data_IF_212499387013
#
_entry.id   IF_212499387013
#
_cell.length_a   1.000
_cell.length_b   1.000
_cell.length_c   1.000
_cell.angle_alpha   90.00
_cell.angle_beta   90.00
_cell.angle_gamma   90.00
#
_symmetry.space_group_name_H-M   'P 1'
#
loop_
_entity.id
_entity.type
_entity.pdbx_description
1 polymer ?
#
# COMPACT_ATOMS: atom_id res chain seq x y z
N UNK A 1 40.96 -24.36 5.09
CA UNK A 1 39.76 -25.35 4.68
C UNK A 1 38.42 -24.44 5.58
N UNK A 2 37.49 -23.95 4.24
CA UNK A 2 36.11 -23.20 4.65
C UNK A 2 34.81 -23.96 4.30
N UNK A 3 34.39 -24.45 5.49
CA UNK A 3 32.90 -25.13 4.87
C UNK A 3 32.44 -24.07 4.77
N UNK A 4 31.30 -24.39 3.84
CA UNK A 4 30.44 -24.00 3.22
C UNK A 4 29.18 -24.51 4.03
N UNK A 5 28.03 -23.69 4.61
CA UNK A 5 27.14 -23.86 5.42
C UNK A 5 26.22 -23.71 3.92
N UNK A 6 25.53 -24.82 3.63
CA UNK A 6 24.31 -25.09 2.64
C UNK A 6 23.05 -24.74 3.59
N UNK A 7 22.20 -23.41 2.77
CA UNK A 7 21.32 -22.83 3.40
C UNK A 7 20.09 -23.31 2.59
N UNK A 8 19.12 -24.37 3.00
CA UNK A 8 18.19 -25.29 2.40
C UNK A 8 17.10 -24.11 2.43
N UNK A 9 16.62 -23.76 0.77
CA UNK A 9 16.12 -22.90 0.00
C UNK A 9 14.94 -23.39 0.79
N UNK A 10 14.17 -22.81 1.41
CA UNK A 10 12.66 -22.36 1.51
C UNK A 10 12.65 -21.31 0.47
N UNK A 11 12.84 -20.68 -0.77
CA UNK A 11 12.50 -19.33 -1.24
C UNK A 11 11.13 -19.12 -1.06
N UNK A 12 10.32 -19.09 0.50
CA UNK A 12 9.38 -17.80 0.30
C UNK A 12 9.75 -16.59 -0.07
N UNK A 13 9.97 -16.31 -1.51
CA UNK A 13 10.39 -14.47 -1.64
C UNK A 13 9.69 -13.47 -0.88
N UNK A 14 10.28 -12.67 0.27
CA UNK A 14 10.18 -12.19 0.62
C UNK A 14 10.74 -10.68 0.37
N UNK A 15 9.64 -9.85 0.18
CA UNK A 15 10.15 -8.30 -0.16
C UNK A 15 10.11 -7.87 0.97
N UNK A 16 11.77 -6.91 1.64
CA UNK A 16 12.14 -6.02 2.07
C UNK A 16 11.99 -4.63 1.85
N UNK A 17 10.81 -3.82 2.19
CA UNK A 17 10.86 -2.35 2.32
C UNK A 17 11.58 -1.43 3.05
N UNK A 18 12.85 -0.77 2.67
CA UNK A 18 13.41 0.02 4.08
C UNK A 18 12.69 1.35 3.51
N UNK A 19 12.53 2.46 4.28
CA UNK A 19 11.55 3.39 4.14
C UNK A 19 12.20 4.71 5.37
N UNK A 20 13.20 5.36 4.92
CA UNK A 20 13.48 5.76 5.96
C UNK A 20 12.99 7.81 5.89
N UNK A 21 12.75 7.53 7.17
CA UNK A 21 12.02 9.19 7.06
C UNK A 21 12.96 9.77 8.07
N UNK A 22 12.98 11.28 7.80
CA UNK A 22 13.74 12.31 8.15
C UNK A 22 12.56 13.20 8.74
N UNK A 23 12.79 13.07 10.41
CA UNK A 23 11.65 13.94 11.09
C UNK A 23 11.79 15.23 10.92
N UNK A 24 10.88 15.61 10.41
CA UNK A 24 10.22 17.18 10.15
C UNK A 24 9.77 17.79 10.97
N UNK A 25 8.62 16.75 10.79
CA UNK A 25 6.93 17.33 11.68
C UNK A 25 5.98 16.33 12.06
N UNK A 26 6.16 14.95 11.84
CA UNK A 26 5.09 13.50 11.73
C UNK A 26 5.31 12.99 13.19
N UNK A 27 6.33 13.06 14.10
CA UNK A 27 7.03 12.15 14.71
C UNK A 27 7.25 12.91 16.21
N UNK A 28 6.98 13.39 17.12
CA UNK A 28 7.34 14.66 17.93
C UNK A 28 7.98 14.26 19.64
N UNK A 29 7.85 13.12 19.57
CA UNK A 29 8.41 12.21 21.03
C UNK A 29 9.53 11.44 20.57
N UNK A 30 10.05 11.46 19.18
CA UNK A 30 11.18 10.47 18.95
C UNK A 30 12.14 11.73 18.31
N UNK A 31 13.27 11.82 19.62
CA UNK A 31 14.57 12.71 20.06
C UNK A 31 15.58 12.70 19.10
N UNK A 32 15.69 11.44 18.50
CA UNK A 32 16.78 11.01 17.17
C UNK A 32 16.42 10.41 16.09
N UNK A 33 16.82 11.61 15.29
CA UNK A 33 16.30 12.00 13.97
C UNK A 33 16.20 10.77 12.37
N UNK A 34 16.37 9.80 12.75
CA UNK A 34 16.37 8.71 11.80
C UNK A 34 15.35 7.45 11.91
N UNK A 35 13.87 7.60 11.36
CA UNK A 35 13.14 6.38 12.01
C UNK A 35 13.62 5.30 10.44
N UNK A 36 13.66 4.29 10.71
CA UNK A 36 13.49 3.49 9.51
C UNK A 36 12.45 2.21 10.06
N UNK A 37 11.83 2.15 8.47
CA UNK A 37 10.35 1.30 8.48
C UNK A 37 11.09 0.01 8.18
N UNK A 38 11.11 -1.15 8.88
CA UNK A 38 10.97 -2.75 8.07
C UNK A 38 9.83 -2.77 7.39
N UNK A 39 9.57 -2.62 6.50
CA UNK A 39 8.26 -3.84 6.20
C UNK A 39 8.73 -5.24 5.71
N UNK A 40 8.35 -6.23 6.12
CA UNK A 40 8.61 -7.31 5.43
C UNK A 40 6.84 -8.01 5.02
N UNK A 41 6.91 -8.20 3.57
CA UNK A 41 6.12 -9.08 2.95
C UNK A 41 6.83 -10.62 2.66
N UNK A 42 5.70 -11.50 2.54
CA UNK A 42 5.70 -12.37 1.83
C UNK A 42 5.14 -12.45 0.29
N UNK A 43 5.48 -12.77 -0.46
CA UNK A 43 4.53 -13.23 -1.91
C UNK A 43 3.17 -13.94 -1.38
N UNK A 44 2.38 -13.38 -1.55
CA UNK A 44 0.99 -13.59 -1.42
C UNK A 44 0.69 -14.70 -2.62
N UNK A 45 -0.05 -15.76 -1.85
CA UNK A 45 -0.60 -16.62 -2.61
C UNK A 45 -1.65 -15.63 -4.16
N UNK A 46 -1.68 -15.91 -5.06
CA UNK A 46 -2.12 -16.20 -6.30
C UNK A 46 -3.67 -15.72 -5.86
N UNK A 47 -4.40 -17.08 -5.78
CA UNK A 47 -6.16 -16.73 -5.07
C UNK A 47 -6.62 -16.08 -4.30
N UNK A 48 -5.45 -15.91 -3.33
CA UNK A 48 -6.00 -14.97 -2.05
C UNK A 48 -5.78 -13.52 -2.83
N UNK A 49 -4.64 -12.78 -3.28
CA UNK A 49 -4.34 -11.75 -3.95
C UNK A 49 -5.71 -11.56 -4.73
N UNK A 50 -6.35 -12.60 -5.76
CA UNK A 50 -7.63 -12.43 -6.74
C UNK A 50 -9.30 -12.26 -6.04
N UNK A 51 -9.04 -13.00 -4.53
CA UNK A 51 -10.14 -12.74 -4.01
C UNK A 51 -10.34 -11.44 -3.59
N UNK A 52 -9.32 -11.35 -2.29
CA UNK A 52 -8.81 -10.12 -2.22
C UNK A 52 -9.31 -8.94 -2.59
N UNK A 53 -8.26 -8.71 -4.02
CA UNK A 53 -9.13 -7.24 -5.11
C UNK A 53 -10.38 -7.52 -5.25
N UNK A 54 -10.83 -8.48 -5.78
CA UNK A 54 -12.48 -8.83 -5.79
C UNK A 54 -12.84 -7.56 -4.57
N UNK A 55 -12.80 -8.42 -3.46
CA UNK A 55 -13.54 -7.87 -2.88
C UNK A 55 -13.27 -6.33 -2.39
N UNK A 56 -11.72 -5.75 -2.23
CA UNK A 56 -11.14 -4.21 -2.33
C UNK A 56 -12.37 -3.42 -3.83
N UNK A 57 -12.69 -4.11 -4.32
CA UNK A 57 -13.32 -3.46 -6.04
C UNK A 57 -14.71 -2.74 -5.54
N UNK A 58 -15.37 -3.45 -4.51
CA UNK A 58 -16.82 -3.09 -4.01
C UNK A 58 -17.00 -1.92 -3.24
N UNK A 59 -15.48 -2.01 -2.37
CA UNK A 59 -14.93 -1.00 -1.04
C UNK A 59 -15.42 0.35 -1.64
N UNK A 60 -15.24 0.47 -2.98
CA UNK A 60 -15.30 2.20 -3.60
C UNK A 60 -16.50 2.37 -4.07
N UNK A 61 -17.75 2.60 -3.16
CA UNK A 61 -18.73 3.06 -4.23
C UNK A 61 -19.06 4.49 -4.48
N UNK A 62 -17.60 5.35 -3.88
CA UNK A 62 -18.24 6.99 -4.05
C UNK A 62 -17.84 6.92 -5.96
N UNK A 63 -18.65 8.26 -6.53
CA UNK A 63 -17.99 8.54 -7.71
C UNK A 63 -17.59 9.86 -7.57
N UNK A 64 -16.32 10.03 -8.01
CA UNK A 64 -15.81 11.82 -8.07
C UNK A 64 -16.28 12.01 -9.25
N UNK A 65 -17.29 12.87 -9.45
CA UNK A 65 -17.08 13.98 -10.77
C UNK A 65 -16.57 15.37 -11.21
N UNK A 66 -15.25 15.12 -11.04
CA UNK A 66 -14.01 16.15 -11.57
C UNK A 66 -13.23 16.27 -10.05
N UNK A 67 -12.21 17.44 -10.14
CA UNK A 67 -10.64 17.05 -9.55
C UNK A 67 -11.20 18.14 -8.08
N UNK A 68 -12.25 19.00 -8.15
CA UNK A 68 -12.33 19.82 -6.85
C UNK A 68 -13.42 19.68 -6.05
N UNK A 69 -13.43 18.46 -5.81
CA UNK A 69 -14.70 17.52 -4.84
C UNK A 69 -13.14 17.33 -3.18
N UNK A 70 -13.09 18.31 -3.14
CA UNK A 70 -11.61 18.28 -2.07
C UNK A 70 -12.68 18.34 -0.44
N UNK A 71 -13.69 18.40 -0.17
CA UNK A 71 -14.47 18.95 0.62
C UNK A 71 -15.88 17.52 0.79
N UNK A 72 -15.22 16.01 0.70
CA UNK A 72 -16.54 14.94 0.87
C UNK A 72 -15.99 14.71 2.41
N UNK A 73 -16.59 15.16 3.25
CA UNK A 73 -16.04 15.11 4.88
C UNK A 73 -16.95 13.54 5.24
N UNK A 74 -17.79 13.05 3.96
CA UNK A 74 -18.45 11.42 4.39
C UNK A 74 -18.30 10.90 3.27
N UNK A 75 -16.68 11.20 2.71
CA UNK A 75 -16.22 9.89 1.88
C UNK A 75 -16.01 8.37 2.64
N UNK A 76 -17.32 7.27 1.80
CA UNK A 76 -17.15 6.14 2.34
C UNK A 76 -15.77 5.26 1.77
N UNK A 77 -14.86 5.76 1.20
CA UNK A 77 -13.51 4.78 0.62
C UNK A 77 -12.59 4.55 1.90
N UNK A 78 -12.47 3.53 2.42
CA UNK A 78 -10.69 3.20 2.50
C UNK A 78 -9.63 4.21 2.43
N UNK A 79 -8.37 4.35 3.57
CA UNK A 79 -7.38 4.77 2.66
C UNK A 79 -6.50 3.72 1.55
N UNK A 80 -5.63 4.40 0.79
CA UNK A 80 -5.39 3.22 0.16
C UNK A 80 -3.83 3.85 -0.22
N UNK A 81 -2.73 2.92 0.83
CA UNK A 81 -1.55 2.92 0.17
C UNK A 81 -1.25 1.87 -1.33
N UNK A 82 -0.13 2.46 -2.07
CA UNK A 82 0.28 1.10 -3.16
C UNK A 82 1.83 1.56 -3.24
N UNK A 83 2.63 0.50 -2.78
CA UNK A 83 4.31 1.15 -2.78
C UNK A 83 4.33 2.09 -1.56
N UNK A 84 4.11 2.35 -0.58
CA UNK A 84 3.93 3.19 0.39
C UNK A 84 3.35 4.74 0.41
N UNK A 85 3.00 4.82 -1.08
CA UNK A 85 2.74 6.28 -1.56
C UNK A 85 0.63 6.03 -1.54
N UNK A 86 0.72 7.01 -0.43
CA UNK A 86 -0.72 7.38 -0.11
C UNK A 86 -1.10 7.61 -1.73
N UNK A 87 -2.37 7.04 -2.31
CA UNK A 87 -3.29 7.27 -3.40
C UNK A 87 -4.40 8.13 -2.71
N UNK A 88 -4.52 9.72 -3.36
CA UNK A 88 -5.49 10.29 -2.96
C UNK A 88 -7.47 9.53 -3.34
N UNK A 89 -8.53 10.72 -2.41
CA UNK A 89 -9.20 9.29 -2.17
C UNK A 89 -10.13 9.56 -3.56
N UNK A 90 -10.07 10.53 -4.18
CA UNK A 90 -10.98 10.75 -5.50
C UNK A 90 -10.68 9.53 -6.98
N UNK A 91 -8.96 9.35 -6.62
CA UNK A 91 -8.22 7.97 -7.60
C UNK A 91 -8.56 7.14 -7.06
N UNK A 92 -8.28 6.77 -6.01
CA UNK A 92 -8.31 5.18 -5.28
C UNK A 92 -9.27 4.24 -5.86
N UNK A 93 -10.34 4.78 -6.33
CA UNK A 93 -11.29 3.64 -7.23
C UNK A 93 -10.75 3.70 -8.41
N UNK A 94 -10.09 4.32 -9.08
CA UNK A 94 -9.46 4.25 -10.63
C UNK A 94 -8.24 3.57 -10.72
N UNK A 95 -7.48 3.60 -9.78
CA UNK A 95 -5.93 2.85 -9.19
C UNK A 95 -6.58 1.42 -8.35
N UNK A 96 -7.35 1.51 -8.00
CA UNK A 96 -7.79 -0.34 -7.90
C UNK A 96 -7.87 -1.06 -8.93
N UNK A 97 -9.12 -0.53 -9.84
CA UNK A 97 -9.54 -0.98 -10.91
C UNK A 97 -8.53 -1.41 -11.86
N UNK A 98 -7.66 -0.09 -12.19
CA UNK A 98 -6.16 -0.61 -12.99
C UNK A 98 -5.10 -1.97 -12.87
N UNK A 99 -5.38 -2.43 -11.56
CA UNK A 99 -4.21 -3.18 -10.98
C UNK A 99 -5.01 -4.83 -11.10
N UNK A 100 -3.83 -5.55 -11.53
CA UNK A 100 -4.29 -7.15 -11.88
C UNK A 100 -3.21 -7.95 -11.10
N UNK A 101 -4.12 -8.90 -10.64
CA UNK A 101 -3.67 -10.08 -10.07
C UNK A 101 -1.81 -10.35 -10.36
N UNK A 102 -1.72 -10.34 -11.29
CA UNK A 102 -0.06 -10.60 -11.80
C UNK A 102 1.03 -9.57 -11.15
N UNK A 103 0.54 -8.32 -11.29
CA UNK A 103 1.02 -7.39 -11.06
C UNK A 103 1.43 -7.21 -9.28
N UNK A 104 0.65 -7.72 -8.52
CA UNK A 104 0.43 -7.71 -7.04
C UNK A 104 1.50 -8.75 -6.58
N UNK A 105 2.11 -7.85 -5.73
CA UNK A 105 3.15 -8.91 -4.63
C UNK A 105 2.13 -9.62 -3.47
N UNK A 106 1.66 -8.57 -2.55
CA UNK A 106 1.03 -8.72 -1.52
C UNK A 106 -0.11 -7.39 -1.27
N UNK A 107 -1.12 -8.06 -0.60
CA UNK A 107 -2.60 -6.70 -0.38
C UNK A 107 -2.65 -7.22 1.15
N UNK A 108 -2.72 -6.34 2.22
CA UNK A 108 -3.14 -6.23 2.81
C UNK A 108 -4.85 -5.44 3.00
N UNK A 109 -5.63 -5.59 4.04
CA UNK A 109 -6.62 -4.92 3.80
C UNK A 109 -7.09 -4.95 5.37
N UNK A 110 -7.57 -3.81 6.16
CA UNK A 110 -8.09 -4.19 7.47
C UNK A 110 -9.29 -3.36 7.40
N UNK A 111 -10.36 -3.63 7.60
CA UNK A 111 -11.63 -2.95 7.26
C UNK A 111 -11.91 -1.80 8.52
N UNK A 112 -10.85 -1.82 9.54
CA UNK A 112 -11.91 -1.55 10.94
C UNK A 112 -10.51 0.04 10.60
N UNK A 113 -10.93 0.89 11.27
CA UNK A 113 -10.85 2.22 11.79
C UNK A 113 -9.30 1.85 12.22
N UNK A 114 -8.36 3.11 11.18
CA UNK A 114 -6.92 3.36 11.93
C UNK A 114 -6.86 4.71 12.11
N UNK A 115 -5.85 5.37 12.70
CA UNK A 115 -5.41 6.35 12.79
C UNK A 115 -5.66 7.13 11.98
N UNK A 116 -6.83 8.39 12.40
CA UNK A 116 -7.09 9.74 11.60
C UNK A 116 -6.26 10.68 11.35
N UNK A 117 -5.06 10.62 12.36
CA UNK A 117 -4.07 11.57 12.58
C UNK A 117 -2.88 11.22 11.30
N UNK A 118 -2.54 9.93 11.46
CA UNK A 118 -1.93 9.55 10.22
C UNK A 118 -2.03 9.30 9.09
N UNK A 119 -3.34 8.83 8.84
CA UNK A 119 -3.75 8.46 7.35
C UNK A 119 -5.30 9.85 6.40
N UNK A 120 -5.40 10.09 7.53
CA UNK A 120 -6.31 11.44 7.39
C UNK A 120 -7.74 11.57 7.53
N UNK A 121 -8.95 12.02 7.39
CA UNK A 121 -10.30 11.49 7.74
C UNK A 121 -11.10 10.52 7.28
N UNK A 122 -10.19 9.33 6.17
CA UNK A 122 -11.09 8.31 5.27
C UNK A 122 -10.57 6.90 6.06
N UNK A 123 -9.71 7.51 7.11
CA UNK A 123 -9.05 6.53 8.37
C UNK A 123 -10.20 5.81 8.90
N UNK A 124 -11.07 5.95 9.23
CA UNK A 124 -12.64 5.44 9.46
C UNK A 124 -13.23 4.51 8.84
N UNK A 125 -12.66 4.32 7.30
CA UNK A 125 -13.39 3.64 6.33
C UNK A 125 -12.42 2.42 6.48
N UNK A 126 -11.04 2.43 7.10
CA UNK A 126 -10.71 1.08 7.03
C UNK A 126 -9.14 1.61 6.25
N UNK A 127 -7.89 0.81 5.71
CA UNK A 127 -6.99 0.95 4.95
C UNK A 127 -6.40 -0.59 4.28
N UNK A 128 -6.08 0.14 3.12
CA UNK A 128 -5.63 -1.02 1.94
C UNK A 128 -3.93 -0.60 1.93
N UNK A 129 -3.04 -1.41 1.92
CA UNK A 129 -1.88 -2.02 1.67
C UNK A 129 -1.35 -3.01 0.66
N UNK A 130 -0.89 -2.30 -0.68
CA UNK A 130 -0.82 -2.79 -1.53
C UNK A 130 0.82 -2.35 -2.59
N UNK A 131 1.50 -3.64 -2.03
CA UNK A 131 2.91 -3.95 -2.58
C UNK A 131 2.24 -4.11 -4.04
N UNK A 132 3.41 -4.23 -5.26
CA UNK A 132 3.47 -4.59 -6.56
C UNK A 132 4.71 -5.09 -6.73
N UNK A 133 4.59 -5.92 -7.66
CA UNK A 133 5.84 -6.76 -7.84
C UNK A 133 6.96 -5.78 -8.50
N UNK A 134 8.13 -5.70 -8.31
CA UNK A 134 9.17 -4.87 -8.93
C UNK A 134 9.38 -4.94 -10.45
N UNK A 135 8.81 -6.00 -11.37
CA UNK A 135 8.90 -5.30 -12.35
C UNK A 135 7.62 -4.93 -12.99
N UNK A 136 6.91 -4.88 -12.30
CA UNK A 136 5.75 -3.30 -12.23
C UNK A 136 5.91 -2.14 -11.60
N UNK A 137 6.86 -2.03 -10.86
CA UNK A 137 7.24 -0.69 -10.73
C UNK A 137 8.01 -0.11 -11.76
N UNK A 138 8.34 -0.63 -12.51
CA UNK A 138 9.17 0.09 -14.31
C UNK A 138 7.97 0.54 -14.93
N UNK A 139 7.00 0.07 -15.24
CA UNK A 139 5.98 0.36 -15.82
C UNK A 139 5.18 1.81 -15.28
N UNK A 140 4.85 1.53 -14.20
CA UNK A 140 4.52 3.12 -13.15
C UNK A 140 5.15 4.48 -13.04
N UNK A 141 6.74 4.49 -14.26
CA UNK A 141 7.43 5.40 -13.85
C UNK A 141 7.58 6.10 -15.01
N UNK A 142 7.14 5.62 -16.35
CA UNK A 142 7.01 5.68 -17.49
C UNK A 142 5.73 6.56 -17.81
N UNK A 143 5.38 7.30 -17.38
CA UNK A 143 3.90 7.86 -17.97
C UNK A 143 4.54 9.44 -17.89
N UNK A 144 5.34 9.99 -18.72
CA UNK A 144 5.63 11.43 -18.60
C UNK A 144 6.05 11.96 -19.89
N UNK A 145 5.25 11.65 -20.93
CA UNK A 145 5.48 12.62 -22.14
C UNK A 145 3.83 13.75 -21.74
#
# INVERSE_FOLDING_TARGET
MRKRLTINETTDKHLVELTKFRNEEQFPHLQHNEIAIVLFTYQQDKKKIKHTLKALRTKFPDKYNGFSQHILDDSKNPVVLINNKQIHHTEAKAEIEKLKTKDIYYIHYNPNSVSSEIYGQNAKNGLVRIWLNYNSIKHLRFRHE
#
